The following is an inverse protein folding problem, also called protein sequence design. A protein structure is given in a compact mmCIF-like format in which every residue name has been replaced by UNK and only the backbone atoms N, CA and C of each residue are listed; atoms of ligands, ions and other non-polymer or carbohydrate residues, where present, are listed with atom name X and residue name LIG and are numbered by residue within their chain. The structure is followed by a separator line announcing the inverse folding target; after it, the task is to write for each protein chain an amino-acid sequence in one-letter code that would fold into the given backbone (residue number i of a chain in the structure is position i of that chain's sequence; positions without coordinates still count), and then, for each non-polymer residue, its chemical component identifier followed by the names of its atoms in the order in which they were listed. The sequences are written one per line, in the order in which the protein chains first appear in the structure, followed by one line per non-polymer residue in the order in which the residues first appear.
data_IF_851994310864
#
_entry.id   IF_851994310864
#
_cell.length_a   1.000
_cell.length_b   1.000
_cell.length_c   1.000
_cell.angle_alpha   90.00
_cell.angle_beta   90.00
_cell.angle_gamma   90.00
#
_symmetry.space_group_name_H-M   'P 1'
#
loop_
_entity.id
_entity.type
_entity.pdbx_description
1 polymer ?
#
# COMPACT_ATOMS: atom_id res chain seq x y z
N UNK A 1 -7.75 23.74 -0.62
CA UNK A 1 -7.46 22.44 0.16
C UNK A 1 -7.51 22.90 1.90
N UNK A 2 -7.87 22.67 3.00
CA UNK A 2 -7.48 23.37 4.26
C UNK A 2 -6.15 22.12 4.47
N UNK A 3 -6.08 22.74 5.69
CA UNK A 3 -4.42 22.25 6.21
C UNK A 3 -5.17 20.46 6.62
N UNK A 4 -6.11 20.24 6.88
CA UNK A 4 -6.27 18.45 7.73
C UNK A 4 -7.02 17.68 6.53
N UNK A 5 -7.67 18.44 5.60
CA UNK A 5 -7.17 17.13 4.32
C UNK A 5 -5.90 17.20 4.11
N UNK A 6 -5.39 18.01 3.69
CA UNK A 6 -4.18 18.13 3.37
C UNK A 6 -3.27 17.23 3.69
N UNK A 7 -3.07 16.83 5.55
CA UNK A 7 -2.29 16.15 5.84
C UNK A 7 -2.79 14.83 6.00
N UNK A 8 -4.16 14.65 5.99
CA UNK A 8 -4.95 12.89 5.57
C UNK A 8 -4.30 12.59 4.15
N UNK A 9 -4.42 13.55 3.44
CA UNK A 9 -4.40 13.43 1.58
C UNK A 9 -2.56 12.24 1.60
N UNK A 10 -1.91 13.12 2.60
CA UNK A 10 -0.22 12.87 2.55
C UNK A 10 0.29 11.36 3.70
N UNK A 11 -0.93 11.41 4.39
CA UNK A 11 -1.08 10.09 5.36
C UNK A 11 -1.37 8.80 4.37
N UNK A 12 -2.73 9.12 3.35
CA UNK A 12 -2.90 8.03 2.59
C UNK A 12 -1.93 7.98 1.21
N UNK A 13 -1.56 8.92 1.03
CA UNK A 13 -0.71 9.02 -0.13
C UNK A 13 0.83 7.77 0.03
N UNK A 14 1.22 8.15 1.26
CA UNK A 14 1.74 7.13 1.96
C UNK A 14 1.84 5.88 2.64
N UNK A 15 0.68 5.24 2.80
CA UNK A 15 0.08 4.33 3.01
C UNK A 15 0.26 3.38 1.44
N UNK A 16 -0.41 4.05 0.19
CA UNK A 16 -0.46 3.82 -0.85
C UNK A 16 0.90 2.85 -1.38
N UNK A 17 1.47 4.30 -0.90
CA UNK A 17 3.44 4.04 -1.78
C UNK A 17 3.55 2.72 -0.71
N UNK A 18 3.47 2.43 0.27
CA UNK A 18 3.50 1.26 1.09
C UNK A 18 3.29 -0.10 0.94
N UNK A 19 1.90 0.18 0.66
CA UNK A 19 1.53 -1.30 0.06
C UNK A 19 1.93 -1.54 -1.30
N UNK A 20 2.22 -0.64 -2.39
CA UNK A 20 2.93 -0.90 -3.59
C UNK A 20 4.26 -1.47 -3.42
N UNK A 21 4.91 -0.74 -2.61
CA UNK A 21 6.40 -1.45 -2.06
C UNK A 21 6.43 -2.97 -1.78
N UNK A 22 5.29 -3.19 -0.31
CA UNK A 22 4.84 -4.46 0.36
C UNK A 22 4.80 -5.40 -1.39
N UNK A 23 3.77 -5.22 -1.70
CA UNK A 23 2.92 -5.92 -2.83
C UNK A 23 4.09 -6.70 -3.61
N UNK A 24 5.17 -6.16 -4.51
CA UNK A 24 6.40 -5.50 -5.11
C UNK A 24 7.30 -6.64 -4.49
N UNK A 25 7.42 -6.69 -3.25
CA UNK A 25 8.50 -7.64 -1.85
C UNK A 25 8.03 -9.00 -2.03
N UNK A 26 6.47 -9.12 -2.14
CA UNK A 26 5.87 -10.32 -1.83
C UNK A 26 5.75 -11.13 -3.23
N UNK A 27 5.58 -10.05 -4.39
CA UNK A 27 5.39 -10.75 -5.71
C UNK A 27 7.48 -11.53 -6.16
N UNK A 28 8.00 -10.56 -5.51
CA UNK A 28 9.78 -11.27 -6.14
C UNK A 28 9.63 -12.61 -4.97
N UNK A 29 8.98 -12.47 -3.63
CA UNK A 29 9.56 -14.08 -2.99
C UNK A 29 8.35 -15.27 -3.49
N UNK A 30 7.35 -15.00 -4.61
CA UNK A 30 6.47 -15.89 -5.06
C UNK A 30 6.67 -16.91 -6.16
N UNK A 31 6.99 -17.98 -6.14
CA UNK A 31 7.41 -18.94 -6.96
C UNK A 31 6.39 -18.90 -7.92
N UNK A 32 5.39 -19.31 -7.74
CA UNK A 32 3.96 -19.55 -8.26
C UNK A 32 4.24 -18.31 -9.22
N UNK A 33 4.06 -18.38 -10.61
CA UNK A 33 4.41 -17.05 -11.69
C UNK A 33 2.65 -16.59 -11.98
N UNK A 34 1.91 -17.11 -12.23
CA UNK A 34 0.26 -16.68 -11.52
C UNK A 34 0.10 -15.38 -10.42
N UNK A 35 0.41 -15.78 -9.71
CA UNK A 35 0.86 -15.23 -7.96
C UNK A 35 1.10 -14.24 -7.74
N UNK A 36 2.54 -14.45 -8.49
CA UNK A 36 3.97 -13.07 -8.51
C UNK A 36 2.60 -12.23 -9.61
N UNK A 37 2.11 -12.75 -10.53
CA UNK A 37 1.68 -11.54 -12.01
C UNK A 37 0.61 -10.77 -10.80
N UNK A 38 -0.51 -11.59 -10.36
CA UNK A 38 -1.33 -10.84 -9.25
C UNK A 38 -0.58 -10.20 -8.80
N UNK A 39 0.06 -10.06 -7.68
CA UNK A 39 0.72 -9.92 -7.03
C UNK A 39 1.15 -7.82 -7.56
N UNK A 40 1.93 -8.12 -8.83
CA UNK A 40 2.53 -7.09 -9.22
C UNK A 40 1.78 -6.72 -9.81
N UNK A 41 0.92 -6.92 -10.38
CA UNK A 41 -1.00 -5.99 -10.72
C UNK A 41 -1.63 -5.16 -9.78
N UNK A 42 -1.45 -5.94 -8.39
CA UNK A 42 -1.75 -5.13 -7.15
C UNK A 42 -1.29 -3.79 -6.78
N UNK A 43 0.19 -3.98 -6.75
CA UNK A 43 1.11 -3.35 -6.63
C UNK A 43 1.29 -2.20 -7.59
N UNK A 44 1.02 -2.51 -8.89
CA UNK A 44 0.79 -1.29 -10.03
C UNK A 44 -0.25 -0.32 -9.69
N UNK A 45 -1.96 -1.07 -9.30
CA UNK A 45 -2.67 -0.47 -8.90
C UNK A 45 -2.30 0.78 -8.05
N UNK A 46 -1.71 0.01 -7.02
CA UNK A 46 -1.39 1.11 -5.50
C UNK A 46 -0.67 2.33 -6.08
N UNK A 47 0.08 2.23 -6.99
CA UNK A 47 1.29 3.09 -7.28
C UNK A 47 -0.20 3.94 -8.60
N UNK A 48 -0.89 3.37 -8.70
CA UNK A 48 -2.10 4.75 -9.38
C UNK A 48 -2.01 5.64 -8.50
N UNK A 49 -3.02 4.79 -7.65
CA UNK A 49 -3.63 5.60 -6.57
C UNK A 49 -2.49 6.45 -5.84
N UNK A 50 -1.17 6.07 -5.62
CA UNK A 50 -0.35 7.34 -4.74
C UNK A 50 -0.22 8.48 -5.66
N UNK A 51 0.06 8.00 -7.16
CA UNK A 51 0.00 9.23 -7.93
C UNK A 51 -0.70 10.15 -8.28
N UNK A 52 -2.33 9.52 -8.05
CA UNK A 52 -3.55 10.44 -8.18
C UNK A 52 -3.69 11.31 -7.08
N UNK A 53 -2.92 11.08 -5.93
CA UNK A 53 -3.29 11.56 -4.99
C UNK A 53 -2.03 12.75 -4.56
N UNK A 54 -0.71 12.02 -5.27
CA UNK A 54 0.48 12.71 -5.55
C UNK A 54 0.12 14.41 -6.60
N UNK A 55 -0.66 13.83 -7.12
CA UNK A 55 -1.48 15.46 -8.35
C UNK A 55 -2.45 16.19 -7.58
N UNK A 56 -2.96 15.58 -6.62
CA UNK A 56 -4.15 16.40 -5.48
C UNK A 56 -3.14 17.02 -4.16
N UNK A 57 -1.98 16.79 -4.11
CA UNK A 57 -1.48 17.29 -3.06
C UNK A 57 -0.01 18.28 -3.41
N UNK A 58 0.39 17.78 -4.44
CA UNK A 58 1.79 18.97 -5.26
C UNK A 58 2.93 18.03 -4.61
N UNK A 59 2.69 16.66 -3.92
CA UNK A 59 4.35 16.35 -3.17
C UNK A 59 4.09 14.63 -3.55
N UNK A 60 5.05 14.31 -3.65
CA UNK A 60 5.64 12.85 -3.59
C UNK A 60 6.17 12.33 -2.12
N UNK A 61 5.95 10.85 -2.04
CA UNK A 61 5.87 10.61 -0.67
C UNK A 61 7.22 9.46 -1.01
N UNK A 62 7.43 9.10 -0.01
CA UNK A 62 8.05 7.34 0.04
C UNK A 62 7.47 6.62 1.09
N UNK A 63 7.38 5.30 0.72
CA UNK A 63 6.78 4.28 1.41
C UNK A 63 7.41 4.44 3.24
N UNK A 64 6.70 3.85 3.80
CA UNK A 64 7.57 3.38 5.46
C UNK A 64 7.97 2.26 4.93
N UNK A 65 9.52 2.30 5.26
CA UNK A 65 10.14 1.11 5.28
C UNK A 65 10.15 0.57 6.63
N UNK A 66 9.83 0.69 7.53
CA UNK A 66 9.59 0.00 8.52
C UNK A 66 7.99 -1.03 8.41
N UNK A 67 7.08 0.08 8.16
CA UNK A 67 5.72 -0.86 7.74
C UNK A 67 6.05 -1.96 6.93
N UNK A 68 6.85 -1.62 5.27
CA UNK A 68 7.25 -2.39 4.66
C UNK A 68 7.82 -3.71 5.18
N UNK A 69 8.65 -3.81 6.20
CA UNK A 69 9.70 -4.61 6.91
C UNK A 69 9.07 -5.53 8.07
N UNK A 70 8.01 -5.06 8.31
CA UNK A 70 7.25 -5.38 9.32
C UNK A 70 6.23 -7.12 8.21
N UNK A 71 5.61 -6.04 7.36
CA UNK A 71 5.11 -7.03 6.80
C UNK A 71 5.51 -7.99 5.76
N UNK A 72 6.69 -7.54 5.03
CA UNK A 72 7.79 -8.63 4.92
C UNK A 72 8.10 -9.76 5.66
N UNK A 73 8.29 -9.11 6.98
CA UNK A 73 8.38 -10.51 8.08
C UNK A 73 7.38 -11.50 8.43
N UNK A 74 5.77 -10.47 8.64
CA UNK A 74 4.97 -11.52 9.00
C UNK A 74 4.84 -12.39 7.59
N UNK A 75 4.76 -11.86 6.17
CA UNK A 75 4.33 -12.93 5.15
C UNK A 75 5.78 -14.12 5.50
N UNK A 76 6.85 -13.91 5.71
CA UNK A 76 7.92 -15.01 6.00
C UNK A 76 7.72 -16.11 6.93
N UNK A 77 6.23 -15.53 7.92
CA UNK A 77 6.30 -16.35 9.19
C UNK A 77 5.09 -17.12 9.05
N UNK A 78 4.06 -16.84 8.64
CA UNK A 78 2.62 -17.05 7.85
C UNK A 78 2.42 -17.19 7.11
N UNK A 79 2.91 -16.75 5.91
CA UNK A 79 2.74 -17.07 4.23
C UNK A 79 2.22 -15.62 4.01
N UNK A 80 2.27 -15.25 2.67
CA UNK A 80 1.74 -14.38 1.70
C UNK A 80 0.11 -13.86 1.85
N UNK A 81 -0.98 -14.85 1.40
CA UNK A 81 -1.84 -14.66 1.83
C UNK A 81 -2.67 -14.38 3.22
N UNK A 82 -1.86 -14.65 4.74
CA UNK A 82 -2.15 -14.24 5.63
C UNK A 82 -1.94 -12.45 5.56
N UNK A 83 -0.54 -12.39 5.37
CA UNK A 83 -0.19 -11.02 5.39
C UNK A 83 -1.58 -10.16 4.16
N UNK A 84 -1.56 -10.47 3.07
CA UNK A 84 -1.96 -9.57 2.14
C UNK A 84 -3.41 -9.28 2.96
N UNK A 85 -3.80 -10.28 3.29
CA UNK A 85 -5.44 -10.10 4.11
C UNK A 85 -5.22 -9.11 5.32
N UNK A 86 -4.04 -9.66 6.19
CA UNK A 86 -3.92 -8.57 7.07
C UNK A 86 -3.67 -6.57 6.72
N UNK A 87 -3.58 -6.48 5.13
CA UNK A 87 -3.21 -5.31 4.64
C UNK A 87 -4.38 -4.79 4.64
N UNK A 88 -5.22 -5.45 3.37
CA UNK A 88 -6.55 -5.43 3.12
C UNK A 88 -7.76 -4.53 4.10
N UNK A 89 -7.41 -5.53 5.51
CA UNK A 89 -8.11 -4.77 6.43
C UNK A 89 -7.59 -3.83 7.11
N UNK A 90 -6.39 -3.37 7.26
CA UNK A 90 -5.91 -2.10 7.54
C UNK A 90 -6.30 -0.81 6.10
N UNK A 91 -6.36 -1.68 5.45
CA UNK A 91 -7.10 -0.20 4.32
C UNK A 91 -8.41 -0.16 4.23
N UNK A 92 -9.37 -0.81 4.43
CA UNK A 92 -10.60 -1.05 4.50
C UNK A 92 -11.05 0.16 5.36
N UNK A 93 -10.30 0.40 6.51
CA UNK A 93 -10.54 1.17 7.77
C UNK A 93 -10.28 2.35 7.35
N UNK A 94 -9.21 2.49 6.54
CA UNK A 94 -8.74 4.19 5.81
C UNK A 94 -9.44 4.57 4.95
N UNK A 95 -9.93 3.32 3.85
CA UNK A 95 -10.88 3.80 2.68
C UNK A 95 -12.09 3.98 3.41
N UNK A 96 -12.87 3.94 4.91
CA UNK A 96 -13.79 4.72 5.25
C UNK A 96 -13.47 5.97 5.20
N UNK A 97 -12.35 6.29 5.82
CA UNK A 97 -12.23 7.45 6.09
C UNK A 97 -11.73 8.38 4.70
N UNK A 98 -11.21 7.94 3.68
CA UNK A 98 -11.59 8.53 2.04
C UNK A 98 -12.92 9.32 2.18
N UNK A 99 -14.21 8.42 2.50
CA UNK A 99 -15.56 8.49 2.47
C UNK A 99 -15.79 9.92 2.93
N UNK A 100 -15.13 10.48 4.08
CA UNK A 100 -15.13 11.41 4.90
C UNK A 100 -14.58 12.91 4.56
N UNK A 101 -13.76 12.08 3.74
CA UNK A 101 -12.69 13.98 3.35
C UNK A 101 -13.95 14.27 1.56
#
# INVERSE_FOLDING_TARGET
MDESTRARLLELQRMEATEAEVYRRLAKMQPDPVNQSILNGIALEEERHEAVIAKMTGEEVKADGLRVMKQVVLAKLFGFTFSVKLMEGTEHDAAAEYREL
#
